data_IF_687703879079
#
_entry.id   IF_687703879079
#
_cell.length_a   1.000
_cell.length_b   1.000
_cell.length_c   1.000
_cell.angle_alpha   90.00
_cell.angle_beta   90.00
_cell.angle_gamma   90.00
#
_symmetry.space_group_name_H-M   'P 1'
#
loop_
_entity.id
_entity.type
_entity.pdbx_description
1 polymer ?
#
# COMPACT_ATOMS: atom_id res chain seq x y z
N UNK A 1 -2.00 16.22 -75.86
CA UNK A 1 -1.11 15.01 -75.60
C UNK A 1 -0.63 15.38 -73.76
N UNK A 2 -0.35 14.30 -73.20
CA UNK A 2 0.62 14.57 -71.92
C UNK A 2 -0.41 15.56 -70.82
N UNK A 3 -1.16 14.54 -69.90
CA UNK A 3 -1.37 13.69 -68.78
C UNK A 3 -0.18 13.91 -67.67
N UNK A 4 -1.28 14.17 -66.39
CA UNK A 4 -0.46 14.19 -65.18
C UNK A 4 -2.04 14.10 -64.58
N UNK A 5 -2.77 13.37 -64.07
CA UNK A 5 -2.64 12.06 -63.08
C UNK A 5 -2.69 12.82 -61.69
N UNK A 6 -3.92 12.87 -61.16
CA UNK A 6 -3.43 11.89 -59.70
C UNK A 6 -2.70 13.03 -58.95
N UNK A 7 -3.08 13.83 -57.94
CA UNK A 7 -3.10 14.03 -56.39
C UNK A 7 -3.17 15.12 -55.66
N UNK A 8 -4.64 15.14 -56.02
CA UNK A 8 -5.78 16.26 -55.58
C UNK A 8 -6.31 15.35 -54.56
N UNK A 9 -5.98 15.01 -53.47
CA UNK A 9 -7.00 13.95 -52.59
C UNK A 9 -5.75 13.95 -50.95
N UNK A 10 -4.78 13.85 -51.05
CA UNK A 10 -3.80 13.68 -50.09
C UNK A 10 -3.12 14.75 -49.39
N UNK A 11 -3.43 16.00 -49.28
CA UNK A 11 -3.14 17.10 -48.59
C UNK A 11 -3.95 17.53 -47.52
N UNK A 12 -5.03 16.97 -46.85
CA UNK A 12 -5.96 17.58 -45.60
C UNK A 12 -5.90 16.37 -44.72
N UNK A 13 -5.45 15.46 -44.98
CA UNK A 13 -5.44 14.30 -43.56
C UNK A 13 -3.67 14.12 -43.00
N UNK A 14 -3.03 14.87 -43.47
CA UNK A 14 -1.21 15.25 -42.85
C UNK A 14 -1.62 16.40 -41.62
N UNK A 15 -2.18 17.02 -41.26
CA UNK A 15 -2.48 18.01 -40.38
C UNK A 15 -2.82 17.34 -38.97
N UNK A 16 -3.39 16.68 -38.45
CA UNK A 16 -4.25 16.21 -37.57
C UNK A 16 -3.43 15.05 -37.01
N UNK A 17 -2.26 14.92 -36.90
CA UNK A 17 -1.21 13.59 -36.06
C UNK A 17 -0.42 14.74 -35.58
N UNK A 18 0.16 15.53 -34.91
CA UNK A 18 0.86 16.40 -34.50
C UNK A 18 -0.20 16.78 -32.71
N UNK A 19 -1.10 15.66 -32.61
CA UNK A 19 -1.69 15.73 -31.15
C UNK A 19 -0.96 14.78 -30.65
N UNK A 20 0.35 15.55 -29.90
CA UNK A 20 0.34 15.41 -27.87
C UNK A 20 1.15 14.13 -27.77
N UNK A 21 2.40 13.78 -28.51
CA UNK A 21 3.40 13.31 -27.54
C UNK A 21 3.62 13.94 -26.07
N UNK A 22 2.39 14.12 -25.28
CA UNK A 22 3.06 14.55 -23.58
C UNK A 22 3.89 13.25 -23.17
N UNK A 23 5.52 13.65 -23.47
CA UNK A 23 6.25 13.08 -22.78
C UNK A 23 6.50 13.35 -21.69
N UNK A 24 5.58 13.08 -20.71
CA UNK A 24 5.63 12.96 -18.80
C UNK A 24 7.02 12.95 -18.85
N UNK A 25 7.90 13.73 -18.99
CA UNK A 25 9.26 13.72 -18.21
C UNK A 25 8.67 13.65 -16.71
N UNK A 26 9.12 12.39 -16.06
CA UNK A 26 8.83 12.00 -14.71
C UNK A 26 10.35 12.44 -14.82
N UNK A 27 10.35 13.72 -14.25
CA UNK A 27 11.79 13.82 -12.89
C UNK A 27 11.77 12.92 -12.27
N UNK A 28 11.89 11.73 -12.49
CA UNK A 28 12.70 11.15 -11.10
C UNK A 28 13.89 11.71 -10.90
N UNK A 29 14.55 12.53 -9.86
CA UNK A 29 15.74 12.79 -9.58
C UNK A 29 16.37 11.60 -8.99
N UNK A 30 16.41 10.32 -9.29
CA UNK A 30 16.94 9.37 -8.88
C UNK A 30 18.45 9.27 -8.83
N UNK A 31 19.18 10.17 -8.16
CA UNK A 31 20.51 10.36 -7.53
C UNK A 31 20.84 8.69 -7.57
N UNK A 32 21.78 8.12 -8.21
CA UNK A 32 22.35 6.75 -7.80
C UNK A 32 22.91 7.23 -6.33
N UNK A 33 22.03 6.40 -5.34
CA UNK A 33 22.82 6.53 -3.94
C UNK A 33 23.57 5.26 -3.90
N UNK A 34 24.21 5.63 -2.41
CA UNK A 34 24.90 4.59 -2.30
C UNK A 34 24.70 3.34 -2.41
N UNK A 35 25.27 2.19 -2.68
CA UNK A 35 25.08 0.71 -2.29
C UNK A 35 24.21 0.59 -1.33
N UNK A 36 23.00 0.06 -1.46
CA UNK A 36 21.93 -0.30 -0.03
C UNK A 36 22.63 -1.52 -0.09
N UNK A 37 22.33 -2.42 1.35
CA UNK A 37 22.67 -3.64 1.87
C UNK A 37 21.29 -4.53 1.39
N UNK A 38 21.25 -5.57 0.60
CA UNK A 38 20.07 -6.26 0.16
C UNK A 38 19.64 -6.63 1.36
N UNK A 39 18.05 -6.77 0.55
CA UNK A 39 16.81 -6.65 1.86
C UNK A 39 16.79 -8.72 2.22
N UNK A 40 17.86 -9.32 1.69
CA UNK A 40 17.86 -10.85 2.28
C UNK A 40 16.82 -11.40 1.75
N UNK A 41 15.76 -11.07 1.66
CA UNK A 41 14.51 -11.58 1.25
C UNK A 41 14.49 -12.39 -0.15
N UNK A 42 15.11 -13.93 0.30
CA UNK A 42 14.78 -14.82 -1.11
C UNK A 42 13.47 -15.58 -1.47
N UNK A 43 12.37 -15.14 -1.31
CA UNK A 43 11.24 -15.35 -1.39
C UNK A 43 9.90 -14.16 -1.57
N UNK A 44 9.23 -14.14 -1.93
CA UNK A 44 7.75 -13.48 -2.52
C UNK A 44 7.61 -12.92 -0.57
N UNK A 45 7.51 -11.95 -0.54
CA UNK A 45 7.82 -11.69 1.12
C UNK A 45 6.00 -11.20 1.31
N UNK A 46 5.51 -11.62 3.15
CA UNK A 46 4.51 -11.16 3.21
C UNK A 46 4.02 -9.88 3.94
N UNK A 47 2.98 -9.39 3.56
CA UNK A 47 2.66 -7.88 3.65
C UNK A 47 1.66 -7.19 4.94
N UNK A 48 2.20 -6.55 5.71
CA UNK A 48 0.41 -6.33 6.86
C UNK A 48 0.26 -4.79 6.34
N UNK A 49 -0.83 -4.45 6.14
CA UNK A 49 -1.38 -3.31 6.18
C UNK A 49 -1.68 -2.76 7.41
N UNK A 50 -1.56 -0.96 7.15
CA UNK A 50 -1.59 -0.12 8.36
C UNK A 50 -2.86 0.34 8.01
N UNK A 51 -3.96 0.42 8.94
CA UNK A 51 -5.30 0.49 8.29
C UNK A 51 -5.17 2.14 8.11
N UNK A 52 -4.98 2.50 9.04
CA UNK A 52 -4.81 4.38 9.55
C UNK A 52 -4.40 5.04 8.28
N UNK A 53 -3.57 4.55 7.93
CA UNK A 53 -2.51 5.42 7.30
C UNK A 53 -2.13 4.72 5.37
N UNK A 54 -3.15 4.07 5.30
CA UNK A 54 -3.10 2.98 3.98
C UNK A 54 -1.73 2.98 3.38
N UNK A 55 -1.01 2.50 4.69
CA UNK A 55 0.96 1.99 4.38
C UNK A 55 0.50 0.58 4.37
N UNK A 56 1.53 -0.22 3.47
CA UNK A 56 1.74 -1.77 3.54
C UNK A 56 2.92 -2.06 3.78
N UNK A 57 3.49 -2.73 4.65
CA UNK A 57 4.66 -2.76 5.25
C UNK A 57 5.02 -4.47 5.41
N UNK A 58 6.33 -4.78 4.67
CA UNK A 58 7.08 -6.16 5.06
C UNK A 58 6.88 -7.02 6.07
N UNK A 59 6.16 -8.35 6.62
CA UNK A 59 6.25 -8.62 7.61
C UNK A 59 7.79 -9.49 8.14
N UNK A 60 8.24 -9.94 7.58
CA UNK A 60 9.05 -10.78 7.85
C UNK A 60 10.53 -9.87 8.08
N UNK A 61 10.83 -8.71 7.80
CA UNK A 61 12.01 -7.70 7.84
C UNK A 61 12.12 -7.14 8.90
N UNK A 62 13.17 -7.10 9.68
CA UNK A 62 13.35 -6.53 10.76
C UNK A 62 14.00 -4.71 9.88
N UNK A 63 13.85 -4.43 8.83
CA UNK A 63 14.00 -3.25 8.12
C UNK A 63 12.92 -2.12 7.77
N UNK A 64 12.91 -0.98 8.01
CA UNK A 64 12.09 0.01 7.90
C UNK A 64 11.76 -0.53 5.98
N UNK A 65 10.95 -1.25 5.70
CA UNK A 65 10.50 -0.92 4.00
C UNK A 65 8.47 -1.04 4.14
N UNK A 66 8.40 0.22 3.34
CA UNK A 66 7.07 0.50 3.56
C UNK A 66 6.76 0.49 2.02
N UNK A 67 5.19 0.21 1.75
CA UNK A 67 4.47 0.77 0.48
C UNK A 67 3.78 1.74 0.63
N UNK A 68 3.71 2.93 0.37
CA UNK A 68 2.41 3.82 -0.34
C UNK A 68 2.64 4.45 -1.72
N UNK A 69 1.56 4.50 -1.86
CA UNK A 69 0.85 5.22 -3.47
C UNK A 69 1.94 4.84 -4.38
N UNK A 70 2.14 3.50 -5.11
CA UNK A 70 2.82 3.05 -6.03
C UNK A 70 4.02 2.59 -5.67
N UNK A 71 4.97 3.28 -4.52
CA UNK A 71 6.29 3.11 -4.24
C UNK A 71 6.36 2.76 -3.27
N UNK A 72 7.69 1.59 -2.88
CA UNK A 72 8.53 1.33 -1.68
C UNK A 72 9.08 2.52 -1.84
N UNK A 73 9.22 2.43 0.08
CA UNK A 73 9.83 2.98 0.47
C UNK A 73 10.99 2.85 1.54
N UNK A 74 11.95 3.19 1.53
CA UNK A 74 13.00 2.80 2.48
C UNK A 74 13.63 3.45 3.31
N UNK A 75 14.16 3.70 4.46
CA UNK A 75 15.13 4.63 5.16
C UNK A 75 15.80 3.64 5.44
N UNK A 76 17.34 4.72 5.03
CA UNK A 76 18.73 3.83 5.17
C UNK A 76 19.73 4.88 5.92
N UNK A 77 20.73 4.74 6.44
CA UNK A 77 21.91 5.56 7.08
C UNK A 77 21.05 7.18 6.95
N UNK A 78 19.66 7.22 7.60
CA UNK A 78 19.03 8.80 7.94
C UNK A 78 18.92 9.08 6.64
N UNK A 79 18.45 8.41 5.43
CA UNK A 79 18.25 8.95 3.76
C UNK A 79 17.46 8.17 3.33
N UNK A 80 16.66 8.69 2.48
CA UNK A 80 15.13 7.79 2.01
C UNK A 80 15.35 7.45 0.82
N UNK A 81 14.91 6.07 0.46
CA UNK A 81 15.28 5.77 -0.96
C UNK A 81 13.89 5.29 -1.28
N UNK A 82 13.50 5.17 -2.72
CA UNK A 82 12.46 4.66 -3.52
C UNK A 82 12.87 3.72 -4.44
N UNK A 83 11.83 2.69 -4.49
CA UNK A 83 11.50 1.62 -5.83
C UNK A 83 10.21 1.85 -6.40
N UNK A 84 10.51 1.56 -7.55
CA UNK A 84 9.03 0.26 -7.99
C UNK A 84 8.58 -0.71 -7.47
N UNK A 85 10.14 -1.65 -7.05
CA UNK A 85 9.47 -3.17 -6.36
C UNK A 85 10.16 -2.94 -5.31
N UNK A 86 9.74 -3.72 -4.44
CA UNK A 86 10.43 -3.93 -2.91
C UNK A 86 12.03 -4.88 -3.06
N UNK A 87 12.49 -4.77 -4.13
CA UNK A 87 13.49 -5.62 -4.39
C UNK A 87 14.42 -4.92 -5.63
N UNK A 88 13.93 -3.47 -6.04
CA UNK A 88 13.97 -3.20 -7.11
C UNK A 88 15.17 -2.10 -7.27
N UNK A 89 15.76 -1.42 -8.24
CA UNK A 89 17.18 -0.12 -7.88
C UNK A 89 15.72 0.66 -7.24
N UNK A 90 17.14 1.03 -6.00
CA UNK A 90 16.46 1.71 -4.97
C UNK A 90 16.93 3.76 -5.71
N UNK A 91 15.97 4.28 -5.68
CA UNK A 91 16.75 5.78 -5.99
C UNK A 91 16.77 6.49 -4.48
N UNK A 92 17.67 7.35 -4.15
CA UNK A 92 17.37 8.09 -3.13
C UNK A 92 16.90 9.48 -3.82
N UNK A 93 16.08 9.72 -2.91
CA UNK A 93 15.25 10.44 -2.11
C UNK A 93 15.46 11.66 -1.34
N UNK A 94 15.57 12.88 -2.07
CA UNK A 94 15.87 14.00 -0.82
C UNK A 94 14.59 14.44 0.08
N UNK A 95 14.42 14.43 1.48
CA UNK A 95 13.70 14.39 2.53
C UNK A 95 12.36 15.01 2.19
N UNK A 96 12.31 16.46 1.44
CA UNK A 96 11.25 17.46 1.15
C UNK A 96 10.46 16.65 0.23
N UNK A 97 10.78 15.36 -0.41
CA UNK A 97 9.68 15.04 -1.33
C UNK A 97 9.32 13.81 -1.10
N UNK A 98 9.81 12.91 0.19
CA UNK A 98 9.00 12.30 0.89
C UNK A 98 7.83 12.45 1.39
N UNK A 99 6.72 11.90 1.43
CA UNK A 99 5.66 12.10 1.39
C UNK A 99 5.73 12.22 3.35
N UNK A 100 4.58 13.26 3.87
CA UNK A 100 4.41 13.21 5.30
C UNK A 100 3.94 12.43 5.80
N UNK A 101 3.11 11.12 5.55
CA UNK A 101 3.05 9.86 6.08
C UNK A 101 4.08 8.70 6.51
N UNK A 102 4.85 9.43 5.20
CA UNK A 102 6.23 7.97 4.97
C UNK A 102 7.23 8.58 6.64
N UNK A 103 7.38 10.31 6.10
CA UNK A 103 8.42 10.23 7.51
C UNK A 103 8.03 10.39 8.96
N UNK A 104 6.20 10.18 8.82
CA UNK A 104 5.67 9.69 10.50
C UNK A 104 5.59 8.61 10.93
N UNK A 105 6.17 7.64 9.73
CA UNK A 105 6.51 6.26 10.27
C UNK A 105 7.54 6.64 11.00
N UNK A 106 7.56 6.88 12.57
CA UNK A 106 8.68 6.44 13.66
C UNK A 106 9.00 4.74 13.44
N UNK A 107 10.46 5.21 13.96
CA UNK A 107 10.95 3.61 13.57
C UNK A 107 10.32 2.91 14.76
N UNK A 108 9.29 1.26 14.22
CA UNK A 108 8.78 0.41 14.93
C UNK A 108 7.27 0.52 14.86
N UNK A 109 7.27 0.89 13.66
CA UNK A 109 5.60 0.81 13.69
C UNK A 109 4.87 -0.40 13.75
N UNK A 110 5.97 -1.43 13.66
CA UNK A 110 5.62 -2.90 13.98
C UNK A 110 4.55 -3.76 14.66
N UNK A 111 4.45 -3.02 15.71
CA UNK A 111 3.20 -2.75 16.62
C UNK A 111 1.73 -2.59 16.40
N UNK A 112 1.55 -2.10 15.33
CA UNK A 112 0.13 -1.28 15.02
C UNK A 112 -0.64 -1.80 13.70
N UNK A 113 0.06 -2.96 13.35
CA UNK A 113 -0.52 -3.97 12.16
C UNK A 113 -2.44 -4.48 12.16
N UNK A 114 -2.94 -4.87 11.87
CA UNK A 114 -4.28 -5.59 12.25
C UNK A 114 -3.84 -7.22 12.16
N UNK A 115 -3.46 -7.55 13.45
CA UNK A 115 -3.17 -8.61 14.18
C UNK A 115 -2.70 -9.40 13.03
N UNK A 116 -2.41 -10.80 12.95
CA UNK A 116 -1.85 -11.76 12.04
C UNK A 116 -2.50 -11.49 10.53
N UNK A 117 -2.98 -10.12 9.79
CA UNK A 117 -3.02 -10.51 8.71
C UNK A 117 -2.24 -10.27 7.72
N UNK A 118 -1.70 -11.37 7.28
CA UNK A 118 -0.21 -11.55 6.24
C UNK A 118 -1.03 -11.36 4.62
N UNK A 119 -0.26 -10.99 3.65
CA UNK A 119 -1.17 -10.68 2.37
C UNK A 119 -0.02 -11.24 1.75
N UNK A 120 0.08 -12.07 0.80
CA UNK A 120 1.15 -12.66 -0.10
C UNK A 120 1.33 -11.30 -1.02
N UNK A 121 2.60 -10.99 -1.60
CA UNK A 121 3.15 -10.35 -2.36
C UNK A 121 2.26 -10.15 -4.33
N UNK A 122 2.23 -11.24 -4.14
CA UNK A 122 1.12 -11.60 -5.53
C UNK A 122 -0.11 -11.11 -5.46
N UNK A 123 -0.75 -11.80 -4.50
CA UNK A 123 -1.78 -10.84 -4.38
C UNK A 123 -2.03 -9.80 -3.87
N UNK A 124 -0.99 -8.41 -3.13
CA UNK A 124 -1.25 -7.46 -2.97
C UNK A 124 -0.61 -6.77 -4.35
N UNK A 125 0.29 -6.70 -5.19
CA UNK A 125 0.79 -6.51 -6.55
C UNK A 125 -0.31 -6.34 -7.17
N UNK A 126 -1.76 -7.47 -7.63
CA UNK A 126 -2.53 -7.25 -8.53
C UNK A 126 -3.87 -6.61 -7.90
N UNK A 127 -3.64 -6.16 -6.28
CA UNK A 127 -5.02 -5.69 -5.61
C UNK A 127 -4.71 -4.30 -5.36
N UNK A 128 -3.59 -4.11 -5.02
CA UNK A 128 -3.50 -2.83 -4.50
C UNK A 128 -4.28 -1.93 -4.48
N UNK A 129 -4.20 -1.65 -5.73
CA UNK A 129 -4.93 0.25 -6.00
C UNK A 129 -6.38 -0.06 -5.73
N UNK A 130 -6.99 -1.44 -6.00
CA UNK A 130 -8.40 -1.47 -5.92
C UNK A 130 -8.70 -1.11 -4.18
N UNK A 131 -7.80 -1.75 -3.40
CA UNK A 131 -8.20 -1.95 -2.26
C UNK A 131 -8.15 -0.56 -1.57
N UNK A 132 -6.96 0.10 -2.23
CA UNK A 132 -6.78 1.72 -1.64
C UNK A 132 -7.68 2.31 -1.31
N UNK A 133 -8.42 2.26 -2.99
CA UNK A 133 -9.90 2.93 -3.82
C UNK A 133 -11.14 2.34 -2.54
N UNK A 134 -11.44 1.39 -2.92
CA UNK A 134 -11.97 0.72 -2.01
C UNK A 134 -12.21 0.85 -0.18
N UNK A 135 -11.17 1.72 0.80
CA UNK A 135 -10.43 1.84 1.79
C UNK A 135 -10.84 0.26 2.65
N UNK A 136 -10.35 -0.85 1.68
CA UNK A 136 -10.44 -2.00 2.45
C UNK A 136 -10.31 -2.31 3.62
N UNK A 137 -9.38 -1.75 4.38
CA UNK A 137 -8.67 -2.11 5.51
C UNK A 137 -8.99 -1.72 6.47
N UNK A 138 -9.43 0.06 6.52
CA UNK A 138 -10.56 0.65 6.75
C UNK A 138 -12.44 -0.27 7.43
N UNK A 139 -12.40 -0.73 6.44
CA UNK A 139 -13.82 -1.21 6.46
C UNK A 139 -13.28 -2.80 7.69
N UNK A 140 -12.33 -3.51 7.46
CA UNK A 140 -12.01 -4.83 7.94
C UNK A 140 -11.90 -4.41 9.25
N UNK A 141 -11.01 -3.53 10.05
CA UNK A 141 -10.80 -3.26 10.94
C UNK A 141 -12.03 -2.99 11.25
N UNK A 142 -13.32 -1.65 11.22
CA UNK A 142 -14.41 -1.31 12.03
C UNK A 142 -15.06 -2.52 12.28
N UNK A 143 -14.94 -3.87 11.39
CA UNK A 143 -15.62 -5.04 11.34
C UNK A 143 -15.23 -5.96 12.29
N UNK A 144 -14.14 -6.03 12.50
CA UNK A 144 -13.09 -7.02 13.67
C UNK A 144 -13.57 -6.13 14.80
N UNK A 145 -13.56 -4.81 15.34
CA UNK A 145 -14.21 -4.05 16.60
C UNK A 145 -15.57 -3.93 16.67
N UNK A 146 -16.46 -4.26 15.55
CA UNK A 146 -17.97 -4.52 15.83
C UNK A 146 -17.70 -5.97 16.93
N UNK A 147 -17.04 -6.65 15.73
CA UNK A 147 -17.22 -8.54 16.29
C UNK A 147 -16.79 -8.74 17.35
N UNK A 148 -15.53 -7.89 17.91
CA UNK A 148 -15.38 -8.27 19.29
C UNK A 148 -15.98 -7.19 20.65
N UNK A 149 -16.44 -6.19 20.14
CA UNK A 149 -17.42 -5.88 21.04
C UNK A 149 -18.41 -6.67 21.43
N UNK A 150 -18.78 -7.25 20.16
CA UNK A 150 -20.50 -7.81 20.51
C UNK A 150 -20.08 -9.38 20.91
N UNK A 151 -18.42 -10.04 21.12
CA UNK A 151 -18.33 -10.96 21.73
C UNK A 151 -18.27 -10.54 23.42
N UNK A 152 -17.25 -8.98 23.52
CA UNK A 152 -17.13 -8.96 24.81
C UNK A 152 -19.08 -8.62 25.88
N UNK A 153 -20.03 -8.05 24.69
CA UNK A 153 -21.54 -8.07 25.05
C UNK A 153 -21.91 -9.21 25.85
N UNK A 154 -21.71 -10.35 24.79
CA UNK A 154 -22.19 -12.04 25.23
C UNK A 154 -21.57 -12.83 26.11
N UNK A 155 -20.38 -11.86 26.48
CA UNK A 155 -19.57 -12.63 27.68
C UNK A 155 -19.85 -12.01 29.08
N UNK A 156 -20.20 -10.64 28.87
CA UNK A 156 -20.75 -10.25 30.10
C UNK A 156 -22.45 -10.85 30.13
N UNK A 157 -23.22 -10.99 29.32
CA UNK A 157 -24.36 -11.42 29.59
C UNK A 157 -24.34 -12.68 29.96
N UNK A 158 -23.38 -13.95 29.80
CA UNK A 158 -23.51 -15.23 30.26
C UNK A 158 -22.88 -15.03 31.40
N UNK A 159 -21.49 -14.01 31.93
CA UNK A 159 -21.31 -14.18 33.25
C UNK A 159 -21.95 -13.49 34.48
N UNK A 160 -22.91 -12.66 33.82
CA UNK A 160 -24.47 -12.17 34.90
C UNK A 160 -25.52 -13.22 35.18
N UNK A 161 -25.38 -14.00 33.98
CA UNK A 161 -26.52 -15.30 33.99
C UNK A 161 -26.34 -16.45 34.95
N UNK A 162 -24.96 -16.73 35.36
CA UNK A 162 -24.40 -17.50 36.19
C UNK A 162 -24.64 -17.10 37.58
N UNK A 163 -25.86 -15.99 38.27
CA UNK A 163 -26.03 -16.15 39.61
C UNK A 163 -27.60 -16.75 39.77
N UNK A 164 -27.21 -18.13 40.27
CA UNK A 164 -28.38 -18.77 41.45
C UNK A 164 -29.57 -18.47 41.73
N UNK A 165 -30.37 -18.82 40.56
CA UNK A 165 -31.71 -18.99 40.92
C UNK A 165 -32.50 -19.61 42.23
N UNK A 166 -32.01 -19.49 43.66
CA UNK A 166 -32.06 -20.07 44.67
C UNK A 166 -33.66 -19.81 44.75
N UNK A 167 -34.52 -21.04 44.24
CA UNK A 167 -35.78 -21.14 43.92
C UNK A 167 -36.65 -20.99 46.20
N UNK A 168 -37.55 -20.22 45.38
CA UNK A 168 -38.52 -19.86 46.90
C UNK A 168 -39.48 -21.35 46.92
N UNK A 169 -39.42 -22.04 48.31
CA UNK A 169 -39.88 -23.45 48.59
C UNK A 169 -40.39 -23.11 49.75
N UNK A 170 -41.45 -23.04 49.99
CA UNK A 170 -42.59 -22.90 51.41
C UNK A 170 -42.18 -23.60 52.29
N UNK A 171 -42.04 -23.29 53.76
CA UNK A 171 -43.28 -23.81 54.42
C UNK A 171 -43.33 -22.85 56.03
#
# INVERSE_FOLDING_TARGET
MRGFFRVVCISVFTCCLLAGTILTRIETAIAAGPPLPALGIKTAPELMPLPDIDVYVIADLDMDVAFYNGWWWRMHDNRWYRASEYNGAWGLVIAGKVPEIILGLHPGFRGRGLGNTRIPYGQFKKNWKRWEKEKRWHKAERKMEHREEKSRDRQDRNGRGQGHGGGKGRR
#
